data_IF_320568692554
#
_entry.id   IF_320568692554
#
_cell.length_a   1.000
_cell.length_b   1.000
_cell.length_c   1.000
_cell.angle_alpha   90.00
_cell.angle_beta   90.00
_cell.angle_gamma   90.00
#
_symmetry.space_group_name_H-M   'P 1'
#
loop_
_entity.id
_entity.type
_entity.pdbx_description
1 polymer ?
#
# COMPACT_ATOMS: atom_id res chain seq x y z
N UNK A 1 -5.96 6.19 6.04
CA UNK A 1 -5.02 7.59 5.64
C UNK A 1 -4.78 7.42 4.78
N UNK A 2 -4.77 8.83 4.28
CA UNK A 2 -4.69 8.90 2.63
C UNK A 2 -3.67 9.83 2.01
N UNK A 3 -2.63 9.71 1.33
CA UNK A 3 -1.80 10.32 0.99
C UNK A 3 -2.32 11.63 0.42
N UNK A 4 -1.34 12.67 1.04
CA UNK A 4 -1.78 13.85 0.08
C UNK A 4 -1.79 14.33 -0.90
N UNK A 5 -0.75 13.32 -1.90
CA UNK A 5 -0.47 13.40 -2.76
C UNK A 5 -0.73 12.57 -3.92
N UNK A 6 -2.17 11.95 -3.52
CA UNK A 6 -2.85 10.93 -4.28
C UNK A 6 -4.22 11.67 -4.52
N UNK A 7 -4.63 11.47 -6.16
CA UNK A 7 -6.14 12.22 -6.29
C UNK A 7 -6.61 10.52 -6.52
N UNK A 8 -8.00 10.26 -6.54
CA UNK A 8 -8.85 9.38 -7.18
C UNK A 8 -9.97 9.55 -6.19
N UNK A 9 -10.85 8.52 -7.17
CA UNK A 9 -12.54 8.27 -6.92
C UNK A 9 -13.34 7.09 -6.91
N UNK A 10 -12.05 6.54 -6.41
CA UNK A 10 -12.67 4.90 -6.06
C UNK A 10 -13.32 4.55 -5.04
N UNK A 11 -14.59 3.71 -4.67
CA UNK A 11 -15.41 3.87 -3.60
C UNK A 11 -14.58 3.51 -2.06
N UNK A 12 -14.13 4.27 -1.68
CA UNK A 12 -13.75 4.24 -0.14
C UNK A 12 -14.64 2.78 0.51
N UNK A 13 -15.99 3.33 0.86
CA UNK A 13 -16.68 2.46 1.03
C UNK A 13 -16.52 0.52 1.21
N UNK A 14 -16.25 0.65 -0.37
CA UNK A 14 -16.34 -0.95 -0.60
C UNK A 14 -14.76 -1.00 0.11
N UNK A 15 -13.65 -0.08 -0.13
CA UNK A 15 -12.33 -0.78 0.88
C UNK A 15 -12.96 -1.32 2.50
N UNK A 16 -13.62 -0.22 2.75
CA UNK A 16 -13.92 -0.04 4.48
C UNK A 16 -14.60 -1.54 4.91
N UNK A 17 -15.65 -1.96 3.60
CA UNK A 17 -15.99 -2.89 3.94
C UNK A 17 -15.35 -4.59 3.61
N UNK A 18 -14.58 -4.50 2.78
CA UNK A 18 -13.20 -5.55 2.71
C UNK A 18 -12.67 -5.37 4.09
N UNK A 19 -12.21 -4.65 4.61
CA UNK A 19 -11.17 -4.64 5.69
C UNK A 19 -11.90 -5.04 6.73
N UNK A 20 -13.18 -4.49 6.68
CA UNK A 20 -14.16 -5.14 7.83
C UNK A 20 -14.52 -6.66 7.90
N UNK A 21 -14.59 -7.12 6.85
CA UNK A 21 -15.46 -8.58 6.30
C UNK A 21 -13.51 -9.66 6.75
N UNK A 22 -12.81 -9.13 6.09
CA UNK A 22 -11.51 -9.73 5.94
C UNK A 22 -10.99 -9.90 7.58
N UNK A 23 -11.35 -8.95 8.56
CA UNK A 23 -10.00 -8.98 9.57
C UNK A 23 -8.78 -8.59 9.76
N UNK A 24 -8.71 -8.25 8.81
CA UNK A 24 -7.20 -7.70 8.52
C UNK A 24 -6.93 -6.54 9.70
N UNK A 25 -5.35 -7.15 9.78
CA UNK A 25 -4.75 -5.84 10.77
C UNK A 25 -4.20 -4.66 9.91
N UNK A 26 -3.95 -4.42 8.47
CA UNK A 26 -4.24 -3.54 7.52
C UNK A 26 -4.94 -3.44 6.39
N UNK A 27 -5.31 -3.19 5.68
CA UNK A 27 -5.79 -2.85 4.25
C UNK A 27 -4.77 -1.79 3.32
N UNK A 28 -4.36 -2.05 2.14
CA UNK A 28 -3.54 -1.52 1.16
C UNK A 28 -4.22 -1.50 0.18
N UNK A 29 -4.73 -0.22 -0.68
CA UNK A 29 -5.08 -0.19 -1.93
C UNK A 29 -4.04 -0.26 -2.79
N UNK A 30 -3.99 -1.10 -3.88
CA UNK A 30 -3.23 -1.73 -4.64
C UNK A 30 -3.78 -1.62 -6.08
N UNK A 31 -3.12 -1.59 -7.02
CA UNK A 31 -3.41 -1.91 -8.27
C UNK A 31 -2.31 -3.14 -8.69
N UNK A 32 -1.96 -3.34 -10.13
CA UNK A 32 -1.32 -4.05 -11.10
C UNK A 32 -1.25 -2.41 -12.00
N UNK A 33 -0.51 -1.80 -11.61
CA UNK A 33 0.38 -1.20 -12.56
C UNK A 33 2.18 -0.87 -12.46
N UNK A 34 2.82 -0.49 -13.56
CA UNK A 34 4.07 -0.31 -13.98
C UNK A 34 4.46 0.21 -12.71
N UNK A 35 5.39 -0.09 -11.89
CA UNK A 35 6.03 0.41 -10.91
C UNK A 35 7.49 -0.32 -10.71
N UNK A 36 8.62 0.37 -10.43
CA UNK A 36 9.47 -0.24 -9.78
C UNK A 36 9.72 -0.42 -8.49
N UNK A 37 8.59 -0.09 -7.50
CA UNK A 37 8.50 -0.52 -6.62
C UNK A 37 7.10 -2.02 -6.16
N UNK A 38 7.27 -2.62 -5.95
CA UNK A 38 5.87 -3.77 -5.98
C UNK A 38 6.04 -3.90 -4.87
N UNK A 39 4.56 -4.52 -3.98
CA UNK A 39 4.32 -5.39 -2.60
C UNK A 39 3.90 -6.74 -3.26
N UNK A 40 4.50 -7.57 -2.56
CA UNK A 40 4.27 -8.82 -2.92
C UNK A 40 3.59 -9.60 -1.93
N UNK A 41 2.45 -10.29 -2.83
CA UNK A 41 1.09 -10.84 -1.97
C UNK A 41 1.16 -12.67 -2.64
N UNK A 42 0.76 -13.26 -1.47
CA UNK A 42 0.56 -14.62 -1.57
C UNK A 42 -0.82 -14.84 -2.68
N UNK A 43 -1.25 -15.87 -2.62
CA UNK A 43 -2.62 -16.61 -3.76
C UNK A 43 -4.22 -15.84 -2.27
N UNK A 44 -3.84 -15.95 -0.86
CA UNK A 44 -4.33 -15.13 0.25
C UNK A 44 -4.78 -14.38 -0.31
N UNK A 45 -3.73 -12.96 -1.04
CA UNK A 45 -4.11 -11.84 -0.53
C UNK A 45 -3.38 -10.84 0.33
N UNK A 46 -2.86 -12.18 1.37
CA UNK A 46 -1.51 -11.31 2.57
C UNK A 46 -0.76 -11.05 1.82
N UNK A 47 0.16 -9.90 2.28
CA UNK A 47 1.25 -8.96 1.92
C UNK A 47 2.66 -10.36 2.53
N UNK A 48 3.41 -10.47 1.77
CA UNK A 48 4.62 -11.47 2.10
C UNK A 48 6.27 -10.74 2.12
N UNK A 49 6.17 -9.43 1.48
CA UNK A 49 6.88 -8.66 1.28
C UNK A 49 7.37 -7.80 0.38
N UNK A 50 8.39 -7.12 -0.16
CA UNK A 50 8.34 -5.83 -1.46
C UNK A 50 9.55 -6.48 -1.92
N UNK A 51 9.76 -5.14 -3.08
CA UNK A 51 10.85 -6.14 -4.57
C UNK A 51 10.85 -4.10 -5.11
N UNK A 52 12.17 -3.89 -5.17
CA UNK A 52 12.49 -3.06 -6.40
C UNK A 52 12.99 -3.72 -7.46
N UNK A 53 12.13 -3.71 -8.46
CA UNK A 53 12.36 -3.89 -9.99
C UNK A 53 13.59 -3.80 -10.59
N UNK A 54 14.25 -2.26 -10.54
CA UNK A 54 15.13 -1.41 -10.44
C UNK A 54 16.58 -1.97 -10.12
N UNK A 55 16.52 -2.24 -9.17
CA UNK A 55 17.93 -3.10 -7.98
C UNK A 55 17.69 -4.46 -8.15
N UNK A 56 16.38 -5.09 -8.45
CA UNK A 56 16.48 -6.49 -8.33
C UNK A 56 16.38 -6.82 -6.49
N UNK A 57 16.00 -5.96 -5.68
CA UNK A 57 16.19 -5.90 -4.42
C UNK A 57 14.71 -6.50 -3.77
N UNK A 58 14.73 -7.66 -2.86
CA UNK A 58 14.11 -8.08 -1.85
C UNK A 58 13.72 -8.24 -1.06
N UNK A 59 12.98 -7.57 -0.18
CA UNK A 59 12.71 -7.71 1.40
C UNK A 59 11.32 -8.77 1.75
N UNK A 60 11.19 -9.15 2.72
CA UNK A 60 12.39 -9.61 3.19
C UNK A 60 13.51 -9.73 2.84
N UNK A 61 14.86 -9.98 3.60
CA UNK A 61 15.92 -10.44 2.84
C UNK A 61 15.44 -12.07 2.63
N UNK A 62 16.15 -13.16 1.30
CA UNK A 62 15.78 -14.32 1.23
C UNK A 62 14.17 -14.56 1.40
N UNK A 63 13.34 -14.16 0.84
CA UNK A 63 12.00 -14.20 0.56
C UNK A 63 11.91 -14.32 -0.95
N UNK A 64 11.41 -15.75 -1.09
CA UNK A 64 11.32 -16.10 -2.65
C UNK A 64 10.15 -15.38 -3.27
N UNK A 65 10.23 -14.93 -3.81
CA UNK A 65 8.53 -13.31 -5.02
C UNK A 65 8.49 -14.70 -5.79
N UNK A 66 9.14 -15.68 -6.32
CA UNK A 66 8.49 -16.42 -7.20
C UNK A 66 6.92 -16.63 -7.09
N UNK A 67 5.81 -16.86 -7.74
CA UNK A 67 4.36 -17.05 -7.39
C UNK A 67 3.91 -16.03 -6.61
N UNK A 68 4.66 -15.29 -6.54
CA UNK A 68 4.10 -14.16 -5.41
C UNK A 68 3.27 -13.21 -6.39
N UNK A 69 2.16 -12.38 -6.12
CA UNK A 69 1.29 -11.54 -6.53
C UNK A 69 1.92 -10.10 -6.81
N UNK A 70 2.42 -9.01 -7.85
CA UNK A 70 2.75 -7.98 -7.78
C UNK A 70 2.06 -6.99 -8.00
N UNK A 71 1.97 -6.26 -7.27
CA UNK A 71 1.05 -4.92 -6.98
C UNK A 71 1.50 -3.67 -6.54
N UNK A 72 1.52 -2.59 -7.25
CA UNK A 72 2.20 -1.27 -6.64
C UNK A 72 0.91 -0.60 -5.36
N UNK A 73 1.34 0.14 -4.61
CA UNK A 73 0.66 0.72 -3.30
C UNK A 73 -0.05 2.22 -3.94
N UNK A 74 -0.99 1.95 -3.74
CA UNK A 74 -2.03 3.28 -4.03
C UNK A 74 -2.05 4.57 -3.33
N UNK A 75 -1.40 4.29 -1.81
CA UNK A 75 -1.33 5.51 -1.58
C UNK A 75 -2.71 5.75 -0.27
N UNK A 76 -3.41 5.22 -0.41
CA UNK A 76 -4.92 4.95 0.77
C UNK A 76 -4.36 3.78 1.14
N UNK A 77 -4.76 3.55 2.61
CA UNK A 77 -4.70 2.57 3.46
C UNK A 77 -5.39 2.56 4.86
N UNK A 78 -5.94 1.49 5.20
CA UNK A 78 -6.83 1.61 6.27
C UNK A 78 -5.75 0.84 7.51
N UNK A 79 -5.57 1.14 8.92
CA UNK A 79 -4.94 0.73 10.21
C UNK A 79 -6.59 0.17 10.72
N UNK A 80 -5.90 -1.27 11.19
CA UNK A 80 -7.20 -1.92 12.85
C UNK A 80 -6.10 -1.30 13.32
N UNK A 81 -6.73 -1.73 15.02
CA UNK A 81 -6.44 -1.60 15.83
C UNK A 81 -4.84 -1.84 16.44
N UNK A 82 -4.83 -3.29 15.79
CA UNK A 82 -3.02 -4.39 15.90
C UNK A 82 -2.30 -3.24 15.52
N UNK A 83 -2.64 -2.69 13.95
CA UNK A 83 -1.32 -2.10 13.62
C UNK A 83 -1.44 -0.98 13.82
N UNK A 84 -2.52 0.26 14.42
CA UNK A 84 -2.16 1.01 15.20
C UNK A 84 -0.77 1.13 16.56
N UNK A 85 -1.26 0.08 16.81
CA UNK A 85 -0.49 -0.22 18.28
C UNK A 85 0.81 -0.87 18.08
N UNK A 86 0.85 -1.35 17.27
CA UNK A 86 2.71 -1.78 16.21
C UNK A 86 3.09 -0.19 15.41
N UNK A 87 2.17 0.24 15.36
CA UNK A 87 3.31 1.53 14.59
C UNK A 87 3.61 2.61 15.95
N UNK A 88 2.64 2.31 16.66
CA UNK A 88 2.92 3.42 18.09
C UNK A 88 3.78 2.71 19.01
N UNK A 89 3.93 1.30 19.01
CA UNK A 89 5.58 0.72 19.75
C UNK A 89 6.72 0.84 18.64
N UNK A 90 6.72 1.13 17.38
CA UNK A 90 8.15 1.60 16.25
C UNK A 90 8.28 3.27 17.10
N UNK A 91 7.07 3.90 16.98
CA UNK A 91 7.91 5.23 17.05
C UNK A 91 8.39 5.62 18.35
N UNK A 92 7.62 4.83 19.81
CA UNK A 92 8.14 4.60 20.88
C UNK A 92 9.63 4.29 20.79
N UNK A 93 10.54 3.27 20.03
CA UNK A 93 11.28 2.76 20.05
C UNK A 93 12.46 3.42 19.23
N UNK A 94 11.83 4.48 18.34
CA UNK A 94 12.67 4.68 17.24
C UNK A 94 12.51 6.69 18.43
N UNK A 95 12.08 6.63 19.23
CA UNK A 95 12.63 7.93 20.23
C UNK A 95 11.67 9.24 19.96
N UNK A 96 10.46 9.04 18.93
CA UNK A 96 9.86 9.69 18.19
C UNK A 96 9.93 10.30 17.09
N UNK A 97 10.99 9.48 16.05
CA UNK A 97 11.81 10.14 15.28
C UNK A 97 10.86 9.43 14.12
N UNK A 98 10.94 10.67 12.83
CA UNK A 98 9.56 10.05 11.76
C UNK A 98 10.42 9.11 10.90
N UNK A 99 9.32 7.85 10.99
CA UNK A 99 9.62 7.11 9.69
C UNK A 99 8.77 6.76 8.73
N UNK A 100 8.99 6.26 7.65
CA UNK A 100 8.12 5.81 6.10
C UNK A 100 7.62 4.41 6.82
N UNK A 101 5.82 4.45 6.79
CA UNK A 101 4.80 3.70 6.60
C UNK A 101 5.34 2.30 5.74
N UNK A 102 5.91 2.12 4.82
CA UNK A 102 6.59 1.16 3.72
C UNK A 102 7.65 0.56 4.45
N UNK A 103 8.31 0.80 4.86
CA UNK A 103 9.37 0.21 5.86
C UNK A 103 8.93 -0.62 7.32
N UNK A 104 7.42 0.07 7.38
CA UNK A 104 6.79 0.06 8.81
C UNK A 104 6.09 -1.28 8.30
N UNK A 105 5.33 -1.65 7.05
CA UNK A 105 4.56 -2.66 6.71
C UNK A 105 5.37 -3.78 6.38
N UNK A 106 6.54 -3.66 5.81
CA UNK A 106 7.52 -4.22 4.72
C UNK A 106 8.17 -5.26 6.18
N UNK A 107 8.43 -4.23 7.28
CA UNK A 107 8.86 -5.34 8.22
C UNK A 107 7.96 -5.90 9.27
N UNK A 108 7.08 -5.59 9.15
CA UNK A 108 5.43 -6.55 9.86
C UNK A 108 4.88 -6.99 9.29
N UNK A 109 5.11 -7.49 8.13
CA UNK A 109 4.10 -8.24 7.07
C UNK A 109 4.23 -9.59 7.95
N UNK A 110 5.44 -10.26 8.45
CA UNK A 110 4.90 -11.39 9.21
C UNK A 110 4.60 -12.19 10.00
N UNK A 111 4.14 -10.67 10.64
CA UNK A 111 3.09 -10.80 12.14
C UNK A 111 2.17 -10.37 12.20
N UNK A 112 1.76 -9.18 11.28
CA UNK A 112 0.39 -8.45 10.83
C UNK A 112 -0.13 -9.02 9.45
N UNK A 113 -1.49 -9.35 9.60
CA UNK A 113 -2.34 -9.52 8.73
C UNK A 113 -2.18 -8.30 8.40
N UNK A 114 -1.53 -8.15 6.83
CA UNK A 114 -1.73 -7.14 6.16
C UNK A 114 -2.27 -7.48 4.17
N UNK A 115 -3.31 -6.60 4.16
CA UNK A 115 -3.69 -7.39 2.72
C UNK A 115 -3.81 -6.16 1.40
N UNK A 116 -4.21 -6.62 0.41
CA UNK A 116 -4.28 -5.70 -1.04
C UNK A 116 -5.31 -5.59 -0.86
N UNK A 117 -6.46 -4.30 -1.05
CA UNK A 117 -7.63 -4.41 -1.43
C UNK A 117 -6.84 -3.76 -3.34
N UNK A 118 -7.92 -4.14 -4.38
CA UNK A 118 -8.16 -4.26 -6.03
C UNK A 118 -9.31 -3.89 -5.67
N UNK A 119 -9.58 -2.21 -6.19
CA UNK A 119 -11.30 -2.35 -6.63
C UNK A 119 -11.80 -2.83 -7.88
N UNK A 120 -13.44 -2.95 -8.11
CA UNK A 120 -13.66 -4.19 -9.04
C UNK A 120 -14.05 -3.22 -10.10
N UNK A 121 -14.28 -2.03 -9.63
CA UNK A 121 -14.73 -1.12 -10.67
C UNK A 121 -13.36 0.01 -11.37
N UNK A 122 -13.47 -0.17 -12.84
CA UNK A 122 -12.36 0.95 -13.12
C UNK A 122 -12.48 2.24 -12.43
N UNK A 123 -11.71 2.54 -11.82
CA UNK A 123 -11.26 4.18 -11.18
C UNK A 123 -10.47 5.05 -11.59
N UNK A 124 -10.05 6.40 -11.36
CA UNK A 124 -8.73 7.05 -11.57
C UNK A 124 -8.32 7.27 -10.48
N UNK A 125 -6.56 7.29 -10.76
CA UNK A 125 -5.87 7.56 -9.88
C UNK A 125 -4.73 8.45 -10.24
N UNK A 126 -4.29 9.35 -9.82
CA UNK A 126 -3.31 10.19 -10.77
C UNK A 126 -2.40 10.35 -8.91
N UNK A 127 -0.91 10.48 -8.90
CA UNK A 127 -0.05 10.87 -8.21
C UNK A 127 0.44 12.51 -8.59
N UNK A 128 0.06 13.40 -7.73
CA UNK A 128 0.07 14.77 -7.95
C UNK A 128 1.06 15.74 -6.96
N UNK A 129 2.21 14.58 -7.08
CA UNK A 129 3.14 15.26 -6.00
C UNK A 129 4.53 16.24 -6.64
N UNK A 130 4.08 16.16 -8.37
CA UNK A 130 4.82 17.15 -8.82
C UNK A 130 3.92 18.52 -9.72
N UNK A 131 4.21 19.43 -9.80
CA UNK A 131 3.83 20.32 -10.69
C UNK A 131 3.34 20.34 -11.97
N UNK A 132 4.33 19.08 -12.82
CA UNK A 132 3.96 18.54 -14.11
C UNK A 132 2.86 17.53 -14.26
N UNK A 133 3.23 16.69 -13.01
CA UNK A 133 1.98 15.34 -12.59
C UNK A 133 0.34 16.54 -12.16
N UNK A 134 0.66 17.33 -11.46
CA UNK A 134 -0.42 17.86 -11.31
C UNK A 134 -1.25 18.89 -12.14
N UNK A 135 -0.53 19.03 -13.30
CA UNK A 135 -1.15 19.42 -14.40
C UNK A 135 -2.09 18.17 -15.80
N UNK A 136 -0.93 17.22 -15.53
CA UNK A 136 -1.57 16.10 -16.50
C UNK A 136 -2.82 15.57 -15.69
N UNK A 137 -3.13 15.92 -14.54
CA UNK A 137 -4.15 15.78 -13.19
C UNK A 137 -5.51 16.15 -13.78
N UNK A 138 -4.86 17.25 -13.98
CA UNK A 138 -6.09 18.53 -14.27
C UNK A 138 -6.49 18.13 -15.43
N UNK A 139 -5.88 18.38 -16.64
CA UNK A 139 -6.36 18.13 -18.19
C UNK A 139 -7.16 16.37 -18.27
N UNK A 140 -7.10 15.60 -17.32
CA UNK A 140 -7.97 14.92 -17.58
C UNK A 140 -8.94 14.34 -16.38
N UNK A 141 -9.13 15.71 -15.60
CA UNK A 141 -10.40 15.79 -15.17
C UNK A 141 -11.30 16.36 -15.68
N UNK A 142 -10.95 17.34 -16.56
CA UNK A 142 -11.53 18.08 -17.39
C UNK A 142 -11.75 17.61 -18.81
N UNK A 143 -11.49 16.60 -19.01
CA UNK A 143 -12.15 15.87 -19.93
C UNK A 143 -12.98 15.09 -20.01
#
# INVERSE_FOLDING_TARGET
>A
VHNADILTDFDLGEMIAAHAASGADATLLVARRESSRQLLFDASGRMRGWENRSSGEVRPAGLDAGGLDRKAFGGVHILGERACRALAARSRALGGAPFGVMPFYIDSCAELDIRGFEPAEAYRWFDIGTPEKLAAAEKSYMA
#
